data_IF_109315728772
#
_entry.id   IF_109315728772
#
_cell.length_a   1.000
_cell.length_b   1.000
_cell.length_c   1.000
_cell.angle_alpha   90.00
_cell.angle_beta   90.00
_cell.angle_gamma   90.00
#
_symmetry.space_group_name_H-M   'P 1'
#
loop_
_entity.id
_entity.type
_entity.pdbx_description
1 polymer ?
#
# COMPACT_ATOMS: atom_id res chain seq x y z
N UNK A 1 29.32 -32.93 -75.27
CA UNK A 1 30.58 -32.17 -76.25
C UNK A 1 30.28 -30.73 -75.81
N UNK A 2 31.28 -30.11 -75.43
CA UNK A 2 31.96 -29.85 -74.09
C UNK A 2 32.30 -28.47 -73.27
N UNK A 3 32.83 -28.42 -72.10
CA UNK A 3 33.68 -27.18 -71.56
C UNK A 3 32.80 -26.19 -71.24
N UNK A 4 33.51 -25.07 -69.86
CA UNK A 4 34.54 -24.97 -69.02
C UNK A 4 34.30 -24.10 -68.57
N UNK A 5 35.03 -23.82 -67.47
CA UNK A 5 36.01 -25.03 -66.14
C UNK A 5 36.11 -23.94 -64.59
N UNK A 6 35.95 -24.68 -63.60
CA UNK A 6 36.37 -24.37 -62.40
C UNK A 6 36.01 -23.21 -61.83
N UNK A 7 36.42 -22.67 -60.67
CA UNK A 7 37.32 -23.03 -59.50
C UNK A 7 36.80 -23.11 -58.34
N UNK A 8 36.65 -23.60 -57.26
CA UNK A 8 36.79 -24.23 -55.38
C UNK A 8 36.02 -22.97 -54.54
N UNK A 9 36.12 -23.37 -53.43
CA UNK A 9 36.43 -22.43 -51.98
C UNK A 9 35.26 -21.45 -51.70
N UNK A 10 34.51 -21.39 -50.18
CA UNK A 10 35.21 -21.82 -49.05
C UNK A 10 33.94 -21.71 -47.55
N UNK A 11 34.62 -22.71 -46.75
CA UNK A 11 34.04 -23.35 -45.92
C UNK A 11 32.95 -22.42 -45.28
N UNK A 12 31.95 -22.45 -44.41
CA UNK A 12 31.59 -21.57 -42.75
C UNK A 12 30.55 -20.29 -43.26
N UNK A 13 29.23 -21.07 -42.92
CA UNK A 13 28.11 -19.42 -42.50
C UNK A 13 26.63 -20.48 -41.80
N UNK A 14 27.23 -21.87 -41.26
CA UNK A 14 25.91 -22.31 -40.57
C UNK A 14 26.25 -22.18 -39.14
N UNK A 15 26.39 -20.91 -38.83
CA UNK A 15 26.39 -20.30 -37.46
C UNK A 15 25.90 -19.03 -37.15
N UNK A 16 24.82 -19.01 -37.20
CA UNK A 16 23.89 -17.57 -37.36
C UNK A 16 22.25 -17.30 -37.39
N UNK A 17 21.54 -18.58 -36.38
CA UNK A 17 20.27 -18.55 -36.21
C UNK A 17 20.13 -18.41 -34.51
N UNK A 18 21.06 -18.38 -34.04
CA UNK A 18 21.01 -18.30 -32.62
C UNK A 18 21.36 -16.88 -31.46
N UNK A 19 21.13 -16.14 -32.19
CA UNK A 19 20.98 -14.67 -31.72
C UNK A 19 20.23 -13.39 -32.51
N UNK A 20 18.92 -14.01 -32.22
CA UNK A 20 17.64 -12.55 -31.87
C UNK A 20 17.15 -13.00 -30.68
N UNK A 21 18.53 -12.51 -29.72
CA UNK A 21 18.01 -11.83 -28.45
C UNK A 21 17.44 -10.49 -28.55
N UNK A 22 16.24 -10.87 -28.08
CA UNK A 22 15.41 -9.50 -28.52
C UNK A 22 15.50 -8.94 -27.23
N UNK A 23 16.63 -8.19 -27.19
CA UNK A 23 17.41 -7.49 -26.16
C UNK A 23 15.86 -6.20 -25.87
N UNK A 24 15.04 -6.43 -25.60
CA UNK A 24 13.77 -5.31 -25.11
C UNK A 24 14.97 -3.99 -24.81
N UNK A 25 15.21 -2.85 -25.57
CA UNK A 25 15.76 -1.90 -25.10
C UNK A 25 14.71 -1.06 -22.95
N UNK A 26 16.28 -0.53 -22.31
CA UNK A 26 15.63 -0.60 -21.28
C UNK A 26 15.20 0.79 -21.28
N UNK A 27 14.83 1.33 -22.15
CA UNK A 27 14.09 2.68 -23.02
C UNK A 27 12.54 2.34 -22.45
N UNK A 28 12.13 0.95 -21.93
CA UNK A 28 10.39 1.23 -22.06
C UNK A 28 10.40 1.28 -20.18
N UNK A 29 11.48 1.33 -19.82
CA UNK A 29 11.20 2.12 -18.34
C UNK A 29 11.28 3.21 -18.17
N UNK A 30 11.51 4.44 -19.02
CA UNK A 30 11.91 5.76 -19.38
C UNK A 30 10.80 6.98 -17.91
N UNK A 31 10.91 6.83 -17.34
CA UNK A 31 10.23 7.79 -16.69
C UNK A 31 9.19 8.62 -17.04
N UNK A 32 7.70 8.71 -17.22
CA UNK A 32 7.23 9.68 -17.76
C UNK A 32 7.47 11.29 -17.84
N UNK A 33 7.01 11.86 -18.89
CA UNK A 33 7.80 13.50 -17.98
C UNK A 33 6.76 13.99 -17.34
N UNK A 34 8.19 14.73 -16.61
CA UNK A 34 7.53 15.39 -15.61
C UNK A 34 5.93 16.51 -15.83
N UNK A 35 4.92 16.46 -14.97
CA UNK A 35 4.30 17.28 -15.16
C UNK A 35 2.86 16.78 -14.74
N UNK A 36 1.66 17.47 -14.70
CA UNK A 36 0.49 17.07 -13.54
C UNK A 36 -0.82 16.96 -14.41
N UNK A 37 -1.52 16.52 -13.78
CA UNK A 37 -3.23 16.48 -14.41
C UNK A 37 -4.24 16.15 -13.60
N UNK A 38 -5.79 16.30 -14.05
CA UNK A 38 -6.27 16.08 -12.88
C UNK A 38 -6.66 14.85 -13.33
N UNK A 39 -6.62 13.60 -12.16
CA UNK A 39 -6.90 12.59 -11.84
C UNK A 39 -8.11 12.35 -11.22
N UNK A 40 -8.94 13.04 -10.79
CA UNK A 40 -10.26 12.45 -10.32
C UNK A 40 -11.30 13.77 -10.08
N UNK A 41 -12.46 14.12 -10.17
CA UNK A 41 -13.73 15.06 -10.60
C UNK A 41 -14.64 14.27 -10.19
N UNK A 42 -15.58 15.27 -9.34
CA UNK A 42 -17.04 14.54 -9.46
C UNK A 42 -17.83 14.19 -10.02
N UNK A 43 -18.39 13.07 -10.26
CA UNK A 43 -19.19 13.56 -11.69
C UNK A 43 -20.27 14.33 -11.96
N UNK A 44 -21.07 14.71 -10.60
CA UNK A 44 -22.06 16.02 -10.43
C UNK A 44 -21.69 17.07 -9.66
N UNK A 45 -22.02 17.82 -10.00
CA UNK A 45 -21.66 19.46 -8.86
C UNK A 45 -22.97 20.18 -8.82
N UNK A 46 -23.52 20.70 -7.42
CA UNK A 46 -24.54 21.90 -7.38
C UNK A 46 -24.26 23.38 -8.51
N UNK A 47 -25.40 23.99 -8.57
CA UNK A 47 -25.50 25.05 -8.89
C UNK A 47 -24.58 25.97 -8.59
N UNK A 48 -24.59 26.40 -7.39
CA UNK A 48 -24.06 27.40 -6.39
C UNK A 48 -22.94 26.60 -5.86
N UNK A 49 -22.49 25.70 -6.16
CA UNK A 49 -21.82 24.14 -5.88
C UNK A 49 -19.61 24.78 -6.27
N UNK A 50 -18.83 24.05 -6.02
CA UNK A 50 -17.37 24.31 -5.98
C UNK A 50 -16.90 22.68 -6.99
N UNK A 51 -16.31 23.21 -8.02
CA UNK A 51 -15.88 22.06 -8.73
C UNK A 51 -14.25 21.86 -8.23
N UNK A 52 -13.84 20.59 -7.46
CA UNK A 52 -13.04 19.63 -6.81
C UNK A 52 -12.25 18.57 -7.83
N UNK A 53 -11.01 18.96 -7.80
CA UNK A 53 -10.65 18.19 -8.68
C UNK A 53 -8.73 17.45 -8.32
N UNK A 54 -8.83 16.32 -7.96
CA UNK A 54 -7.83 15.83 -7.81
C UNK A 54 -6.48 15.61 -8.61
N UNK A 55 -5.38 16.16 -8.31
CA UNK A 55 -4.42 16.53 -9.18
C UNK A 55 -3.42 15.44 -8.62
N UNK A 56 -2.86 14.92 -9.69
CA UNK A 56 -1.60 13.91 -9.51
C UNK A 56 -0.50 14.54 -10.56
N UNK A 57 0.69 13.97 -10.13
CA UNK A 57 2.13 14.63 -10.25
C UNK A 57 2.64 13.62 -10.16
N UNK A 58 3.63 13.59 -11.43
CA UNK A 58 4.11 12.19 -11.73
C UNK A 58 5.50 11.70 -11.08
N UNK A 59 6.21 12.75 -10.49
CA UNK A 59 7.41 13.11 -10.16
C UNK A 59 7.07 13.32 -8.22
N UNK A 60 6.66 14.80 -8.70
CA UNK A 60 6.43 15.52 -6.80
C UNK A 60 5.17 16.56 -7.52
N UNK A 61 4.25 17.24 -7.12
CA UNK A 61 4.05 18.51 -7.32
C UNK A 61 4.73 19.55 -6.71
N UNK A 62 4.42 20.69 -7.77
CA UNK A 62 5.24 21.82 -7.18
C UNK A 62 4.64 22.62 -6.53
N UNK A 63 5.82 23.54 -5.45
CA UNK A 63 5.50 24.46 -4.49
C UNK A 63 3.88 25.28 -4.87
N UNK A 64 4.30 25.75 -5.94
CA UNK A 64 2.68 26.14 -6.59
C UNK A 64 1.63 25.64 -6.72
N UNK A 65 0.84 25.51 -6.26
CA UNK A 65 -0.86 24.28 -6.56
C UNK A 65 -0.81 25.06 -8.40
N UNK A 66 -0.99 23.93 -8.74
CA UNK A 66 -1.24 24.03 -10.58
C UNK A 66 -2.35 24.66 -10.33
N UNK A 67 -2.62 25.33 -11.63
CA UNK A 67 -3.94 25.93 -12.37
C UNK A 67 -4.73 24.87 -12.99
N UNK A 68 -6.32 24.75 -11.98
CA UNK A 68 -7.02 24.67 -12.86
C UNK A 68 -8.13 25.50 -14.15
N UNK A 69 -8.30 24.44 -15.12
CA UNK A 69 -8.61 25.26 -16.48
C UNK A 69 -10.34 24.40 -16.31
N UNK A 70 -11.43 24.94 -16.05
CA UNK A 70 -12.43 24.58 -16.15
C UNK A 70 -13.22 25.44 -17.32
N UNK A 71 -13.96 24.73 -17.99
CA UNK A 71 -14.19 24.79 -19.58
C UNK A 71 -15.82 24.32 -19.68
N UNK A 72 -17.01 25.30 -19.99
CA UNK A 72 -18.06 24.84 -20.13
C UNK A 72 -17.95 23.88 -21.54
N UNK A 73 -18.35 22.91 -21.82
CA UNK A 73 -18.14 21.62 -22.90
C UNK A 73 -19.09 22.21 -24.09
N UNK A 74 -20.12 23.02 -24.08
CA UNK A 74 -21.43 22.83 -24.84
C UNK A 74 -21.14 24.54 -26.02
N UNK A 75 -20.67 25.69 -24.84
CA UNK A 75 -20.26 27.09 -25.23
C UNK A 75 -18.62 27.41 -25.64
N UNK A 76 -18.18 26.13 -24.69
CA UNK A 76 -16.58 26.44 -25.45
C UNK A 76 -15.71 27.39 -24.27
N UNK A 77 -16.56 28.11 -23.44
CA UNK A 77 -16.27 29.16 -22.62
C UNK A 77 -15.19 28.78 -21.35
N UNK A 78 -14.04 29.38 -21.29
CA UNK A 78 -13.44 29.06 -20.07
C UNK A 78 -14.31 29.33 -18.47
N UNK A 79 -14.75 28.84 -17.96
CA UNK A 79 -15.40 29.59 -16.46
C UNK A 79 -14.20 30.43 -15.53
N UNK A 80 -14.80 31.64 -15.31
CA UNK A 80 -13.69 32.48 -14.34
C UNK A 80 -14.48 32.26 -12.83
N UNK A 81 -13.75 32.27 -12.04
CA UNK A 81 -13.61 31.54 -10.52
C UNK A 81 -12.13 31.96 -9.66
N UNK A 82 -12.14 31.57 -8.46
CA UNK A 82 -11.13 31.04 -7.83
C UNK A 82 -10.84 30.13 -7.41
N UNK A 83 -9.39 29.86 -7.33
CA UNK A 83 -8.99 28.39 -7.20
C UNK A 83 -8.46 28.40 -5.52
N UNK A 84 -8.80 27.37 -4.37
CA UNK A 84 -8.06 27.28 -3.06
C UNK A 84 -7.41 25.97 -3.42
N UNK A 85 -6.33 25.55 -2.77
CA UNK A 85 -6.02 24.32 -2.14
C UNK A 85 -6.63 23.75 -0.91
N UNK A 86 -7.47 22.46 -1.10
CA UNK A 86 -8.78 22.24 0.09
C UNK A 86 -7.65 22.09 1.59
N UNK A 87 -7.54 22.58 2.45
CA UNK A 87 -7.39 22.88 3.69
C UNK A 87 -7.69 21.23 4.41
N UNK A 88 -6.50 21.04 5.43
CA UNK A 88 -7.11 19.98 6.45
C UNK A 88 -6.97 18.77 5.58
N UNK A 89 -6.97 18.50 4.09
CA UNK A 89 -6.22 17.27 3.64
C UNK A 89 -5.27 16.93 3.18
N UNK A 90 -4.27 15.43 3.53
CA UNK A 90 -3.20 15.54 3.49
C UNK A 90 -2.82 15.43 1.96
N UNK A 91 -1.80 16.61 1.49
CA UNK A 91 -1.37 16.47 -0.03
C UNK A 91 -0.01 15.64 0.47
N UNK A 92 0.20 14.85 -0.63
CA UNK A 92 1.33 13.51 -0.51
C UNK A 92 2.40 14.71 -1.77
N UNK A 93 3.67 14.25 -1.54
CA UNK A 93 4.51 14.53 -2.38
C UNK A 93 4.10 14.65 -3.96
N UNK A 94 3.52 13.91 -4.24
CA UNK A 94 3.01 13.25 -5.62
C UNK A 94 1.61 13.76 -5.99
N UNK A 95 0.71 14.37 -4.84
CA UNK A 95 -0.86 14.90 -5.11
C UNK A 95 -1.40 16.44 -4.16
N UNK A 96 -2.32 16.87 -4.93
CA UNK A 96 -2.87 18.06 -4.46
C UNK A 96 -4.77 17.69 -4.57
N UNK A 97 -5.02 18.16 -3.97
CA UNK A 97 -6.77 18.45 -4.13
C UNK A 97 -6.97 20.26 -3.99
N UNK A 98 -7.81 20.35 -5.22
CA UNK A 98 -7.66 21.30 -5.60
C UNK A 98 -9.11 22.20 -5.69
N UNK A 99 -9.93 23.36 -5.10
CA UNK A 99 -11.18 23.45 -5.20
C UNK A 99 -10.88 24.51 -5.90
N UNK A 100 -12.22 24.87 -7.08
CA UNK A 100 -12.19 25.72 -8.20
C UNK A 100 -13.41 26.43 -7.58
N UNK A 101 -13.93 27.55 -7.05
CA UNK A 101 -14.92 28.26 -6.65
C UNK A 101 -15.70 29.03 -7.77
N UNK A 102 -16.63 28.72 -8.83
CA UNK A 102 -16.84 29.75 -9.96
C UNK A 102 -17.31 31.29 -9.40
N UNK A 103 -17.55 32.05 -10.37
CA UNK A 103 -17.74 33.45 -9.95
C UNK A 103 -18.92 33.74 -10.27
N UNK A 104 -20.05 32.89 -10.68
CA UNK A 104 -20.91 33.09 -10.84
C UNK A 104 -21.79 31.71 -11.22
N UNK A 105 -22.78 31.42 -10.79
CA UNK A 105 -23.59 29.80 -10.29
C UNK A 105 -23.45 29.26 -11.74
N UNK A 106 -23.04 28.08 -12.03
CA UNK A 106 -23.08 27.00 -12.98
C UNK A 106 -24.83 27.00 -13.44
N UNK A 107 -24.75 26.40 -14.85
CA UNK A 107 -25.87 26.40 -15.60
C UNK A 107 -26.03 24.56 -15.22
N UNK A 108 -27.94 24.66 -15.02
CA UNK A 108 -28.04 23.11 -14.49
C UNK A 108 -28.08 22.54 -15.93
N UNK A 109 -27.51 21.34 -16.01
CA UNK A 109 -27.69 20.47 -16.82
C UNK A 109 -26.28 20.36 -17.57
N UNK A 110 -25.69 21.15 -17.83
CA UNK A 110 -24.14 22.15 -18.66
C UNK A 110 -23.14 20.91 -17.91
N UNK A 111 -22.12 20.17 -19.28
CA UNK A 111 -21.07 19.39 -18.40
C UNK A 111 -20.04 20.45 -18.68
N UNK A 112 -18.93 20.45 -17.82
CA UNK A 112 -17.91 20.93 -17.65
C UNK A 112 -16.75 20.20 -17.99
N UNK A 113 -15.80 20.91 -18.64
CA UNK A 113 -14.19 19.97 -18.55
C UNK A 113 -13.25 20.54 -17.68
N UNK A 114 -13.06 19.43 -17.18
CA UNK A 114 -11.71 20.02 -15.76
C UNK A 114 -10.66 19.51 -16.10
N UNK A 115 -9.38 20.46 -16.56
CA UNK A 115 -8.03 19.81 -16.39
C UNK A 115 -7.05 20.94 -15.56
N UNK A 116 -5.94 20.69 -16.07
CA UNK A 116 -4.50 21.45 -15.22
C UNK A 116 -4.14 22.30 -16.04
N UNK A 117 -3.88 23.54 -16.15
CA UNK A 117 -3.19 24.41 -16.94
C UNK A 117 -1.59 23.91 -17.15
N UNK A 118 -1.28 23.54 -19.39
CA UNK A 118 -0.11 22.91 -19.15
C UNK A 118 -0.46 21.06 -19.39
N UNK A 119 -1.88 20.64 -19.14
CA UNK A 119 -1.85 18.86 -19.27
C UNK A 119 -1.67 18.70 -20.95
N UNK A 120 -1.05 17.72 -20.72
CA UNK A 120 -0.95 17.23 -22.69
C UNK A 120 -2.25 16.24 -22.87
N UNK A 121 -2.75 16.98 -24.27
CA UNK A 121 -3.75 15.84 -24.53
C UNK A 121 -3.49 14.58 -24.83
N UNK A 122 -2.54 14.01 -24.17
CA UNK A 122 -2.21 12.55 -24.54
C UNK A 122 -3.30 11.74 -22.79
N UNK A 123 -3.02 12.88 -22.05
CA UNK A 123 -4.17 12.51 -20.70
C UNK A 123 -5.72 12.37 -20.95
N UNK A 124 -6.60 11.65 -20.46
CA UNK A 124 -7.82 12.15 -20.54
C UNK A 124 -8.18 12.98 -19.44
N UNK A 125 -9.55 14.21 -20.28
CA UNK A 125 -10.07 15.68 -19.77
C UNK A 125 -10.95 14.84 -18.85
N UNK A 126 -11.05 15.07 -17.48
CA UNK A 126 -12.40 14.91 -16.73
C UNK A 126 -13.63 15.92 -16.62
N UNK A 127 -14.70 15.43 -16.90
CA UNK A 127 -16.13 16.37 -17.07
C UNK A 127 -17.01 16.12 -15.49
N UNK A 128 -17.77 16.85 -15.66
CA UNK A 128 -18.19 17.10 -14.63
C UNK A 128 -19.82 17.86 -14.49
N UNK A 129 -21.01 17.35 -14.24
CA UNK A 129 -22.17 17.79 -14.40
C UNK A 129 -22.60 19.07 -13.72
N UNK A 130 -22.65 19.94 -14.25
CA UNK A 130 -23.77 20.43 -12.97
C UNK A 130 -25.69 20.26 -13.16
N UNK A 131 -25.92 20.58 -11.65
CA UNK A 131 -27.44 20.29 -11.43
C UNK A 131 -28.15 20.30 -10.28
N UNK A 132 -29.28 20.95 -10.40
CA UNK A 132 -30.09 21.57 -9.26
C UNK A 132 -30.81 20.74 -8.86
N UNK A 133 -30.82 19.25 -9.35
CA UNK A 133 -31.00 18.59 -8.61
C UNK A 133 -30.45 17.33 -7.68
N UNK A 134 -29.32 17.92 -7.28
CA UNK A 134 -28.22 17.60 -6.42
C UNK A 134 -28.44 18.03 -5.11
N UNK A 135 -29.50 17.64 -4.14
CA UNK A 135 -29.76 17.58 -3.17
C UNK A 135 -29.24 16.84 -2.09
N UNK A 136 -28.14 16.88 -1.51
CA UNK A 136 -27.63 16.38 -0.45
C UNK A 136 -27.80 16.28 0.85
N UNK A 137 -28.69 14.85 1.16
CA UNK A 137 -29.15 14.64 2.22
C UNK A 137 -27.73 13.61 3.22
N UNK A 138 -26.75 14.81 3.58
CA UNK A 138 -25.42 14.00 4.25
C UNK A 138 -25.36 13.35 4.91
N UNK A 139 -26.55 13.06 5.79
CA UNK A 139 -26.86 11.99 6.88
C UNK A 139 -27.49 10.61 6.26
N UNK A 140 -27.81 10.31 4.43
CA UNK A 140 -28.10 9.20 3.92
C UNK A 140 -27.12 8.44 3.85
N UNK A 141 -26.14 8.84 3.62
CA UNK A 141 -25.30 8.24 3.14
C UNK A 141 -24.21 7.14 4.03
N UNK A 142 -23.88 5.60 4.00
CA UNK A 142 -23.92 4.96 4.71
C UNK A 142 -22.15 4.94 4.47
N UNK A 143 -21.13 5.05 5.47
CA UNK A 143 -19.55 4.68 6.07
C UNK A 143 -19.77 2.72 5.99
N UNK A 144 -19.02 2.46 4.52
CA UNK A 144 -18.86 0.80 5.16
C UNK A 144 -17.80 0.55 6.40
N UNK A 145 -17.62 -0.20 7.30
CA UNK A 145 -16.51 -0.11 7.92
C UNK A 145 -16.23 -1.51 7.70
N UNK A 146 -15.34 -2.05 8.22
CA UNK A 146 -14.40 -3.27 8.18
C UNK A 146 -13.01 -3.30 8.90
N UNK A 147 -13.99 -4.19 10.00
CA UNK A 147 -12.32 -4.34 10.94
C UNK A 147 -11.76 -5.82 10.67
N UNK A 148 -10.92 -5.78 10.31
CA UNK A 148 -9.93 -7.28 10.24
C UNK A 148 -8.22 -7.25 10.50
N UNK A 149 -7.86 -8.50 11.37
CA UNK A 149 -6.69 -9.08 11.58
C UNK A 149 -5.89 -8.62 10.25
N UNK A 150 -4.58 -7.90 9.84
CA UNK A 150 -3.51 -8.36 9.29
C UNK A 150 -2.68 -8.87 9.53
N UNK A 151 -1.59 -9.06 9.06
CA UNK A 151 0.12 -9.62 9.19
C UNK A 151 1.24 -9.28 8.04
N UNK A 152 1.95 -8.60 9.50
CA UNK A 152 3.67 -8.45 8.86
C UNK A 152 4.74 -9.34 9.25
N UNK A 153 5.65 -9.21 8.65
CA UNK A 153 6.62 -9.98 9.39
C UNK A 153 7.51 -9.50 10.23
N UNK A 154 8.12 -9.78 11.47
CA UNK A 154 8.39 -9.49 12.62
C UNK A 154 9.73 -10.48 13.05
N UNK A 155 10.53 -9.36 13.79
CA UNK A 155 11.86 -9.86 13.59
C UNK A 155 12.68 -9.45 13.14
N UNK A 156 13.94 -10.51 12.73
CA UNK A 156 15.07 -10.02 11.89
C UNK A 156 14.09 -10.89 10.53
N UNK A 157 14.93 -10.07 9.43
CA UNK A 157 14.22 -10.75 8.02
C UNK A 157 15.48 -10.98 7.15
N UNK A 158 15.28 -12.04 6.67
CA UNK A 158 16.23 -12.78 5.93
C UNK A 158 15.38 -12.36 4.36
N UNK A 159 16.26 -11.85 3.21
CA UNK A 159 15.57 -11.05 2.16
C UNK A 159 16.70 -11.74 0.76
N UNK A 160 16.00 -11.90 -0.28
CA UNK A 160 16.59 -12.38 -1.28
C UNK A 160 15.85 -11.80 -2.48
N UNK A 161 16.70 -11.65 -3.78
CA UNK A 161 16.56 -11.15 -4.82
C UNK A 161 15.24 -12.04 -5.56
N UNK A 162 13.90 -11.47 -6.13
CA UNK A 162 12.60 -11.75 -6.95
C UNK A 162 12.69 -11.92 -7.72
N UNK A 163 12.85 -13.06 -9.09
CA UNK A 163 12.93 -13.15 -10.49
C UNK A 163 11.61 -12.98 -10.95
N UNK A 164 11.61 -11.42 -11.45
CA UNK A 164 10.30 -10.66 -12.18
C UNK A 164 10.26 -11.19 -13.18
N UNK A 165 8.73 -11.21 -13.41
CA UNK A 165 8.83 -12.33 -14.87
C UNK A 165 9.20 -11.23 -16.22
N UNK A 166 9.24 -11.70 -17.71
CA UNK A 166 9.45 -10.56 -18.52
C UNK A 166 8.75 -9.76 -18.87
N UNK A 167 8.41 -8.66 -18.29
CA UNK A 167 8.26 -7.18 -18.47
C UNK A 167 8.28 -5.74 -17.22
N UNK A 168 8.99 -6.45 -15.72
CA UNK A 168 9.47 -5.78 -14.68
C UNK A 168 10.77 -4.50 -15.13
N UNK A 169 10.80 -3.70 -14.56
CA UNK A 169 11.77 -2.69 -14.43
C UNK A 169 12.44 -2.75 -13.05
N UNK A 170 13.49 -3.16 -13.01
CA UNK A 170 14.64 -3.29 -11.29
C UNK A 170 14.77 -4.87 -10.62
N UNK A 171 15.35 -4.79 -9.87
CA UNK A 171 15.45 -6.25 -9.01
C UNK A 171 14.27 -5.03 -8.12
N UNK A 172 13.30 -6.82 -7.56
CA UNK A 172 12.92 -6.50 -6.36
C UNK A 172 13.17 -7.40 -5.45
N UNK A 173 13.26 -7.17 -3.71
CA UNK A 173 13.73 -7.55 -2.60
C UNK A 173 12.51 -8.04 -2.43
N UNK A 174 12.72 -10.05 -1.92
CA UNK A 174 11.42 -10.36 -1.30
C UNK A 174 11.97 -10.79 0.25
N UNK A 175 11.46 -10.17 1.15
CA UNK A 175 11.88 -10.52 2.87
C UNK A 175 10.79 -11.59 3.81
N UNK A 176 11.65 -12.38 4.55
CA UNK A 176 10.78 -13.35 5.03
C UNK A 176 11.34 -13.26 6.35
N UNK A 177 10.49 -13.54 7.33
CA UNK A 177 10.93 -13.75 8.76
C UNK A 177 10.15 -15.20 9.53
N UNK A 178 10.42 -16.04 10.67
CA UNK A 178 10.23 -17.04 11.40
C UNK A 178 9.17 -16.52 12.01
N UNK A 179 8.23 -15.02 12.27
CA UNK A 179 7.44 -14.76 13.15
C UNK A 179 6.70 -13.86 12.33
N UNK A 180 5.31 -13.71 12.54
CA UNK A 180 4.65 -12.54 12.13
C UNK A 180 3.88 -11.81 13.19
N UNK A 181 3.77 -10.68 13.10
CA UNK A 181 2.95 -10.02 13.93
C UNK A 181 1.52 -9.86 13.15
N UNK A 182 0.92 -9.81 14.17
CA UNK A 182 -0.81 -9.58 13.97
C UNK A 182 -1.05 -8.60 14.36
N UNK A 183 -1.46 -7.58 13.85
CA UNK A 183 -2.16 -5.95 14.09
C UNK A 183 -3.73 -5.89 13.64
N UNK A 184 -4.76 -5.22 13.90
CA UNK A 184 -5.76 -4.55 13.33
C UNK A 184 -5.85 -4.07 12.68
N UNK A 185 -6.49 -4.15 11.44
CA UNK A 185 -7.10 -3.23 10.74
C UNK A 185 -8.45 -2.66 10.74
N UNK A 186 -8.59 -1.11 10.74
CA UNK A 186 -9.89 -0.68 11.14
C UNK A 186 -9.48 0.08 9.43
N UNK A 187 -10.57 -0.75 8.58
CA UNK A 187 -11.01 0.05 7.47
C UNK A 187 -12.41 1.05 7.12
N UNK A 188 -11.97 2.10 6.61
CA UNK A 188 -13.66 2.81 6.25
C UNK A 188 -13.55 2.99 4.75
N UNK A 189 -14.70 2.92 4.44
CA UNK A 189 -15.22 3.17 3.03
C UNK A 189 -15.83 4.42 2.79
N UNK A 190 -15.38 5.45 3.03
CA UNK A 190 -16.01 6.89 2.17
C UNK A 190 -16.05 7.40 1.01
N UNK A 191 -15.97 6.39 -0.13
CA UNK A 191 -16.54 6.29 -1.30
C UNK A 191 -17.99 6.68 -1.53
N UNK A 192 -18.53 6.51 -0.98
CA UNK A 192 -20.43 6.57 -1.32
C UNK A 192 -20.85 7.84 -0.94
N UNK A 193 -21.84 7.85 -2.08
CA UNK A 193 -22.30 8.81 -2.51
C UNK A 193 -21.75 10.52 -3.71
N UNK A 194 -20.64 9.66 -3.86
CA UNK A 194 -20.05 10.75 -5.23
C UNK A 194 -21.46 11.49 -6.27
N UNK A 195 -22.07 10.52 -6.81
CA UNK A 195 -22.77 10.74 -7.20
C UNK A 195 -24.24 11.29 -6.88
N UNK A 196 -24.25 11.91 -6.04
CA UNK A 196 -25.16 12.42 -5.13
C UNK A 196 -24.66 13.75 -4.34
N UNK A 197 -23.79 14.38 -4.27
CA UNK A 197 -22.97 15.39 -4.11
C UNK A 197 -21.88 15.26 -2.80
N UNK A 198 -21.57 13.84 -2.48
CA UNK A 198 -20.62 14.05 -1.59
C UNK A 198 -19.23 14.67 -1.70
N UNK A 199 -18.60 14.85 -3.06
CA UNK A 199 -17.77 15.71 -3.11
C UNK A 199 -17.47 16.82 -3.46
N UNK A 200 -18.82 17.35 -2.67
CA UNK A 200 -18.49 18.97 -1.88
C UNK A 200 -18.45 19.22 -0.29
N UNK A 201 -17.55 18.12 0.08
CA UNK A 201 -17.36 17.64 1.33
C UNK A 201 -16.02 17.27 1.30
N UNK A 202 -15.16 17.67 2.80
CA UNK A 202 -14.17 17.01 3.42
C UNK A 202 -14.76 15.99 4.26
N UNK A 203 -14.83 14.61 4.57
CA UNK A 203 -14.91 13.96 5.67
C UNK A 203 -14.01 13.75 6.87
N UNK A 204 -14.25 14.35 7.97
CA UNK A 204 -13.31 14.08 8.90
C UNK A 204 -13.65 13.01 10.04
N UNK A 205 -12.34 12.17 9.76
CA UNK A 205 -13.25 11.28 10.91
C UNK A 205 -12.26 11.10 12.00
N UNK A 206 -13.07 11.20 13.56
CA UNK A 206 -11.99 11.29 14.56
C UNK A 206 -11.95 9.72 15.33
N UNK A 207 -11.29 8.79 15.10
CA UNK A 207 -10.95 7.69 15.88
C UNK A 207 -11.52 7.85 17.25
N UNK A 208 -11.96 6.53 17.89
CA UNK A 208 -11.79 6.75 19.61
C UNK A 208 -11.97 5.29 19.92
N UNK A 209 -11.50 5.27 20.93
CA UNK A 209 -11.16 4.01 22.07
C UNK A 209 -12.79 3.88 22.55
N UNK A 210 -12.92 2.59 22.66
CA UNK A 210 -14.99 2.18 23.52
C UNK A 210 -15.37 3.48 24.12
N UNK A 211 -14.41 3.68 25.47
CA UNK A 211 -14.81 4.77 26.29
C UNK A 211 -14.32 6.55 25.96
N UNK A 212 -14.14 6.68 24.93
CA UNK A 212 -14.03 7.74 23.92
C UNK A 212 -12.56 8.46 23.97
N UNK A 213 -11.74 8.09 24.54
CA UNK A 213 -10.61 8.37 24.04
C UNK A 213 -10.00 8.84 22.67
N UNK A 214 -9.69 9.99 21.94
CA UNK A 214 -9.26 10.30 21.24
C UNK A 214 -7.92 9.14 20.59
N UNK A 215 -8.30 8.49 19.79
CA UNK A 215 -6.69 7.97 18.91
C UNK A 215 -6.19 8.53 18.00
N UNK A 216 -6.80 9.06 17.09
CA UNK A 216 -6.33 9.90 16.29
C UNK A 216 -7.27 10.52 15.18
N UNK A 217 -7.40 11.41 14.07
CA UNK A 217 -7.75 11.88 13.40
C UNK A 217 -6.97 12.00 12.04
N UNK A 218 -8.20 11.92 10.76
CA UNK A 218 -8.02 11.59 9.47
C UNK A 218 -8.56 12.84 8.27
N UNK A 219 -8.56 13.22 7.66
CA UNK A 219 -9.06 13.93 6.70
C UNK A 219 -9.14 13.73 5.31
N UNK A 220 -10.18 13.49 4.93
CA UNK A 220 -10.32 12.60 3.45
C UNK A 220 -11.46 13.32 2.82
N UNK A 221 -11.47 13.65 1.05
CA UNK A 221 -12.25 14.35 0.26
C UNK A 221 -13.00 13.04 0.12
N UNK A 222 -12.20 11.56 -0.96
CA UNK A 222 -12.54 10.67 -1.21
C UNK A 222 -11.54 9.72 -0.75
N UNK A 223 -12.26 8.68 -0.97
CA UNK A 223 -11.24 7.12 -0.77
C UNK A 223 -11.76 5.92 -0.03
N UNK A 224 -10.67 5.23 0.94
CA UNK A 224 -10.45 4.32 1.79
C UNK A 224 -9.63 5.07 2.99
N UNK A 225 -9.91 4.96 4.15
CA UNK A 225 -9.33 5.38 5.41
C UNK A 225 -9.14 3.97 5.84
N UNK A 226 -8.08 3.61 6.45
CA UNK A 226 -7.14 2.60 7.32
C UNK A 226 -6.48 3.08 8.09
N UNK A 227 -6.72 2.89 9.51
CA UNK A 227 -6.59 2.83 10.72
C UNK A 227 -5.60 1.62 11.31
N UNK A 228 -4.47 1.72 12.06
CA UNK A 228 -3.49 0.38 12.56
C UNK A 228 -3.54 0.02 13.91
N UNK A 229 -3.90 -0.85 14.38
CA UNK A 229 -3.84 -0.62 16.01
C UNK A 229 -3.05 -2.27 16.34
N UNK A 230 -1.99 -2.56 16.73
CA UNK A 230 -1.44 -3.54 17.57
C UNK A 230 -2.05 -4.48 18.38
N UNK A 231 -2.88 -3.92 19.28
CA UNK A 231 -3.91 -4.34 20.31
C UNK A 231 -5.58 -4.13 19.94
N UNK A 232 -5.67 -5.68 20.04
CA UNK A 232 -7.05 -6.09 19.87
C UNK A 232 -7.85 -5.32 21.51
N UNK A 233 -9.02 -4.51 20.14
CA UNK A 233 -10.19 -4.08 21.28
C UNK A 233 -11.45 -5.14 20.79
N UNK A 234 -11.96 -5.11 22.04
CA UNK A 234 -13.94 -5.13 21.74
C UNK A 234 -14.28 -4.95 20.86
N UNK A 235 -14.23 -3.18 20.67
CA UNK A 235 -15.14 -2.73 19.14
C UNK A 235 -14.01 -1.16 18.75
N UNK A 236 -14.66 -0.96 18.23
CA UNK A 236 -13.32 0.38 17.19
C UNK A 236 -14.34 1.54 16.92
N UNK A 237 -14.20 2.51 17.29
CA UNK A 237 -15.16 3.83 17.08
C UNK A 237 -14.49 4.62 16.35
N UNK A 238 -15.32 5.05 15.61
CA UNK A 238 -15.15 6.69 14.65
C UNK A 238 -16.60 7.73 15.23
N UNK A 239 -16.18 8.66 14.93
CA UNK A 239 -16.93 9.95 14.67
C UNK A 239 -16.74 10.53 13.58
N UNK A 240 -17.84 10.80 12.54
CA UNK A 240 -17.75 11.57 11.60
C UNK A 240 -18.38 12.86 11.31
N UNK A 241 -17.62 13.82 10.82
CA UNK A 241 -18.09 15.42 10.72
C UNK A 241 -17.77 15.65 9.21
N UNK A 242 -18.42 16.28 8.07
CA UNK A 242 -18.46 16.41 7.06
C UNK A 242 -18.19 17.89 7.14
N UNK A 243 -17.24 18.74 6.34
CA UNK A 243 -17.09 19.82 6.43
C UNK A 243 -17.17 20.58 4.74
N UNK A 244 -18.55 21.87 4.91
CA UNK A 244 -18.68 21.40 3.19
C UNK A 244 -17.34 22.87 2.80
N UNK A 245 -17.21 21.95 1.58
CA UNK A 245 -16.02 23.00 0.76
C UNK A 245 -16.69 24.79 0.26
N UNK A 246 -18.08 24.22 -0.07
CA UNK A 246 -18.88 26.03 -0.54
C UNK A 246 -18.42 26.62 0.76
N UNK A 247 -19.04 26.26 1.48
CA UNK A 247 -19.18 27.93 2.94
C UNK A 247 -18.50 27.49 4.42
N UNK A 248 -17.82 25.98 4.48
CA UNK A 248 -17.01 25.54 5.62
C UNK A 248 -17.80 25.10 6.42
N UNK A 249 -19.39 25.09 6.33
CA UNK A 249 -20.12 24.74 7.73
C UNK A 249 -19.84 23.17 7.78
N UNK A 250 -20.04 23.06 9.05
CA UNK A 250 -19.90 21.54 9.60
C UNK A 250 -21.10 20.88 9.75
N UNK A 251 -20.89 19.64 9.77
CA UNK A 251 -22.18 18.53 10.12
C UNK A 251 -21.70 17.14 10.95
N UNK A 252 -22.09 17.13 11.50
CA UNK A 252 -21.41 15.93 12.68
C UNK A 252 -22.53 14.78 12.31
N UNK A 253 -21.87 13.47 12.57
CA UNK A 253 -22.85 12.24 13.03
C UNK A 253 -22.66 11.86 14.55
N UNK A 254 -23.75 10.80 14.32
CA UNK A 254 -23.54 9.83 15.22
C UNK A 254 -22.37 9.14 15.79
N UNK A 255 -21.77 8.65 16.59
CA UNK A 255 -20.47 7.91 16.76
C UNK A 255 -21.27 6.59 16.62
N UNK A 256 -20.09 6.15 15.69
CA UNK A 256 -20.20 4.56 15.39
C UNK A 256 -19.45 3.81 15.84
N UNK A 257 -19.76 2.57 16.53
CA UNK A 257 -18.90 1.43 16.57
C UNK A 257 -18.66 0.21 16.08
N UNK A 258 -17.95 -0.44 15.91
CA UNK A 258 -18.05 -1.65 14.94
C UNK A 258 -17.02 -2.74 15.69
N UNK A 259 -17.90 -3.85 15.66
CA UNK A 259 -17.55 -4.56 17.02
C UNK A 259 -16.20 -5.67 15.90
N UNK A 260 -15.15 -5.90 16.77
CA UNK A 260 -13.74 -6.65 16.51
C UNK A 260 -14.48 -8.15 16.03
N UNK A 261 -15.35 -8.58 16.57
CA UNK A 261 -15.76 -9.68 16.30
C UNK A 261 -15.31 -10.97 15.96
N UNK A 262 -15.00 -11.77 15.00
CA UNK A 262 -14.69 -13.19 14.81
C UNK A 262 -13.31 -12.33 14.01
N UNK A 263 -12.66 -11.24 14.28
CA UNK A 263 -11.72 -10.89 12.97
C UNK A 263 -10.15 -11.62 13.55
N UNK A 264 -10.07 -12.19 14.51
CA UNK A 264 -8.62 -13.06 15.26
C UNK A 264 -8.07 -12.06 16.53
N UNK A 265 -6.46 -12.90 16.75
CA UNK A 265 -6.28 -12.11 18.02
C UNK A 265 -5.05 -11.50 17.42
N UNK A 266 -4.22 -10.59 18.17
CA UNK A 266 -3.12 -9.70 17.99
C UNK A 266 -2.63 -9.93 18.18
N UNK A 267 -0.94 -9.76 18.30
CA UNK A 267 0.01 -10.24 18.61
C UNK A 267 1.52 -10.83 17.94
N UNK A 268 2.48 -11.12 18.79
CA UNK A 268 3.19 -12.33 17.29
C UNK A 268 3.35 -13.73 17.21
N UNK A 269 3.19 -14.34 16.36
CA UNK A 269 2.94 -15.12 16.30
C UNK A 269 3.87 -15.97 15.34
N UNK A 270 4.41 -17.42 15.50
CA UNK A 270 5.04 -18.19 14.24
C UNK A 270 4.17 -18.33 12.96
N UNK A 271 5.26 -17.42 11.97
CA UNK A 271 4.91 -17.85 10.74
C UNK A 271 4.05 -19.14 9.78
N UNK A 272 3.18 -19.15 9.33
CA UNK A 272 2.74 -19.99 8.56
C UNK A 272 3.59 -20.71 7.65
N UNK A 273 4.57 -21.83 7.53
CA UNK A 273 5.03 -22.61 6.38
C UNK A 273 4.59 -22.41 5.07
N UNK A 274 3.14 -22.39 4.53
CA UNK A 274 2.54 -21.96 3.42
C UNK A 274 2.84 -20.71 3.08
N UNK A 275 3.17 -19.27 3.92
CA UNK A 275 3.48 -18.02 4.21
C UNK A 275 4.61 -18.19 3.21
N UNK A 276 5.47 -18.56 4.23
CA UNK A 276 7.37 -18.78 3.72
C UNK A 276 7.10 -19.18 2.44
N UNK A 277 6.31 -20.42 2.65
CA UNK A 277 6.84 -21.02 0.76
C UNK A 277 6.35 -20.11 0.23
N UNK A 278 5.47 -19.32 0.05
CA UNK A 278 4.31 -18.90 -1.16
C UNK A 278 5.57 -17.50 -1.29
N UNK A 279 6.51 -16.55 -0.23
CA UNK A 279 7.06 -15.72 -0.27
C UNK A 279 8.25 -16.17 -1.16
N UNK A 280 8.74 -17.08 -0.44
CA UNK A 280 10.54 -17.81 -1.05
C UNK A 280 10.32 -18.27 -2.29
N UNK A 281 8.78 -18.71 -2.98
CA UNK A 281 9.14 -19.94 -4.11
C UNK A 281 9.77 -18.53 -5.45
N UNK A 282 9.57 -17.39 -5.24
CA UNK A 282 9.51 -16.05 -6.52
C UNK A 282 11.45 -15.81 -6.33
N UNK A 283 11.89 -16.37 -5.18
CA UNK A 283 13.56 -15.86 -5.12
C UNK A 283 14.62 -16.37 -6.13
N UNK A 284 15.30 -15.67 -6.74
CA UNK A 284 16.14 -16.59 -7.58
C UNK A 284 17.52 -17.39 -6.57
N UNK A 285 17.26 -17.46 -5.16
CA UNK A 285 18.47 -18.11 -4.55
C UNK A 285 17.33 -17.91 -2.98
N UNK A 286 18.20 -19.08 -2.04
CA UNK A 286 17.42 -19.03 -0.97
C UNK A 286 17.45 -18.30 -0.54
N UNK A 287 16.72 -17.65 0.77
CA UNK A 287 17.05 -16.69 1.49
C UNK A 287 17.64 -17.25 3.07
N UNK A 288 19.17 -16.99 3.65
CA UNK A 288 19.74 -17.54 4.72
C UNK A 288 18.20 -18.06 6.03
N UNK A 289 18.75 -19.46 6.29
CA UNK A 289 17.49 -19.51 6.94
C UNK A 289 16.89 -20.28 6.81
N UNK A 290 16.00 -19.96 5.79
CA UNK A 290 15.01 -20.82 4.83
C UNK A 290 15.08 -21.52 3.81
N UNK A 291 15.95 -22.02 3.41
CA UNK A 291 16.82 -22.96 2.47
C UNK A 291 15.87 -24.15 2.25
N UNK A 292 15.76 -24.78 2.82
CA UNK A 292 14.51 -26.02 3.00
C UNK A 292 13.00 -25.55 2.50
N UNK A 293 12.77 -24.09 3.30
CA UNK A 293 11.37 -24.12 2.68
C UNK A 293 11.46 -23.37 1.27
N UNK A 294 12.72 -23.03 0.64
CA UNK A 294 12.74 -22.72 -0.97
C UNK A 294 13.24 -23.32 -1.23
N UNK A 295 13.81 -24.86 -1.44
CA UNK A 295 13.96 -25.67 -1.91
C UNK A 295 12.51 -26.68 -2.14
N UNK A 296 11.97 -26.38 -0.80
CA UNK A 296 10.57 -27.59 -1.01
C UNK A 296 9.56 -26.31 -1.90
N UNK A 297 9.57 -24.91 -1.94
CA UNK A 297 8.70 -23.90 -2.93
C UNK A 297 8.98 -24.38 -3.70
N UNK A 298 10.57 -24.56 -4.87
CA UNK A 298 11.28 -24.66 -5.94
C UNK A 298 10.84 -25.67 -6.70
N UNK A 299 11.13 -26.80 -5.71
CA UNK A 299 10.93 -28.18 -6.37
C UNK A 299 9.15 -28.42 -6.92
N UNK A 300 8.11 -27.88 -5.76
CA UNK A 300 6.78 -27.74 -6.77
C UNK A 300 6.54 -26.67 -7.67
N UNK A 301 7.28 -25.59 -7.31
CA UNK A 301 6.94 -25.05 -8.88
C UNK A 301 7.60 -24.99 -10.12
N UNK A 302 8.35 -25.65 -9.85
CA UNK A 302 9.29 -26.40 -11.18
C UNK A 302 8.31 -27.45 -11.80
N UNK A 303 8.00 -28.86 -11.03
CA UNK A 303 7.67 -29.74 -11.21
C UNK A 303 5.99 -28.80 -12.17
N UNK A 304 5.45 -28.14 -11.94
CA UNK A 304 4.14 -27.20 -12.32
C UNK A 304 4.96 -26.27 -13.54
N UNK A 305 6.09 -26.17 -13.98
CA UNK A 305 6.51 -25.00 -14.78
C UNK A 305 7.72 -25.10 -15.21
N UNK A 306 8.18 -26.27 -15.59
CA UNK A 306 9.51 -27.07 -15.96
C UNK A 306 10.45 -26.19 -17.51
N UNK A 307 9.98 -25.61 -18.22
CA UNK A 307 10.58 -24.73 -19.21
C UNK A 307 11.23 -23.39 -18.33
N UNK A 308 11.06 -23.08 -17.03
CA UNK A 308 10.74 -21.80 -15.98
C UNK A 308 12.24 -21.99 -15.05
N UNK A 309 12.35 -23.13 -14.69
CA UNK A 309 13.54 -23.51 -13.60
C UNK A 309 14.92 -24.43 -14.56
N UNK A 310 15.02 -24.00 -16.29
CA UNK A 310 15.98 -24.71 -16.92
C UNK A 310 17.13 -24.43 -16.43
N UNK A 311 17.39 -23.17 -15.46
CA UNK A 311 18.84 -22.31 -15.38
C UNK A 311 19.10 -22.07 -13.63
N UNK A 312 17.71 -23.07 -12.99
CA UNK A 312 17.85 -22.88 -11.50
C UNK A 312 18.91 -23.81 -10.81
N UNK A 313 19.82 -23.07 -10.29
CA UNK A 313 20.48 -23.83 -9.36
C UNK A 313 20.43 -24.64 -8.14
N UNK A 314 19.50 -25.48 -8.18
CA UNK A 314 19.01 -26.23 -6.87
C UNK A 314 19.60 -27.80 -6.19
N UNK A 315 21.47 -26.98 -7.07
CA UNK A 315 22.27 -27.92 -6.23
C UNK A 315 22.83 -27.61 -4.52
N UNK A 316 21.64 -26.28 -4.41
CA UNK A 316 21.93 -26.34 -2.76
C UNK A 316 20.90 -26.89 -1.94
N UNK A 317 19.96 -28.09 -2.49
CA UNK A 317 19.03 -28.42 -2.12
C UNK A 317 18.80 -29.90 -2.10
N UNK A 318 20.49 -30.45 -1.50
CA UNK A 318 20.63 -31.80 -1.02
C UNK A 318 19.63 -32.09 0.39
N UNK A 319 19.09 -33.37 0.06
CA UNK A 319 18.56 -33.61 1.35
C UNK A 319 19.10 -34.15 2.88
N UNK A 320 18.60 -33.52 3.83
CA UNK A 320 19.04 -33.50 5.21
C UNK A 320 19.67 -34.97 5.36
N UNK A 321 20.47 -35.36 5.31
CA UNK A 321 21.07 -37.00 5.21
C UNK A 321 19.55 -37.86 6.44
N UNK A 322 19.56 -38.82 6.20
CA UNK A 322 18.37 -39.31 7.06
C UNK A 322 18.99 -39.87 8.49
N UNK A 323 19.47 -39.54 9.22
CA UNK A 323 20.44 -39.80 9.96
C UNK A 323 20.90 -41.37 10.42
N UNK A 324 22.08 -41.59 9.65
CA UNK A 324 22.24 -42.80 9.85
C UNK A 324 22.58 -43.17 11.43
N UNK A 325 22.04 -44.12 12.46
CA UNK A 325 21.95 -44.43 13.51
C UNK A 325 23.39 -45.34 13.98
N UNK A 326 24.33 -44.56 14.88
CA UNK A 326 25.78 -45.07 14.94
C UNK A 326 26.06 -44.79 16.51
N UNK A 327 26.41 -46.28 17.09
CA UNK A 327 26.36 -46.32 18.75
C UNK A 327 27.28 -46.52 19.35
N UNK A 328 27.83 -46.01 20.23
CA UNK A 328 28.69 -46.05 21.63
C UNK A 328 29.58 -45.27 21.40
N UNK A 329 29.69 -45.05 22.95
CA UNK A 329 31.08 -43.76 23.33
C UNK A 329 31.61 -43.38 24.65
N UNK A 330 31.10 -44.56 25.68
CA UNK A 330 31.48 -43.84 26.68
C UNK A 330 32.96 -42.79 27.34
N UNK A 331 32.66 -41.91 27.45
CA UNK A 331 34.11 -41.06 27.91
C UNK A 331 33.91 -40.30 28.84
N UNK A 332 34.59 -40.07 29.90
CA UNK A 332 34.52 -38.68 31.09
C UNK A 332 35.51 -38.02 31.41
N UNK A 333 35.26 -36.86 31.84
CA UNK A 333 36.39 -35.70 32.10
C UNK A 333 36.67 -34.73 30.92
N UNK A 334 36.65 -33.27 31.12
CA UNK A 334 36.73 -33.01 32.57
C UNK A 334 37.71 -32.25 32.69
N UNK A 335 37.82 -30.92 33.02
CA UNK A 335 38.51 -29.60 32.97
C UNK A 335 38.60 -28.45 31.94
N UNK A 336 38.65 -27.05 32.46
CA UNK A 336 38.38 -25.94 31.52
C UNK A 336 39.91 -24.90 31.27
N UNK A 337 39.63 -23.83 30.19
CA UNK A 337 40.68 -23.47 29.87
C UNK A 337 40.57 -22.35 28.95
N UNK A 338 40.34 -21.34 28.87
CA UNK A 338 40.62 -20.00 27.81
C UNK A 338 42.11 -20.12 27.60
N UNK A 339 42.33 -19.97 26.17
CA UNK A 339 42.97 -18.80 25.77
C UNK A 339 42.86 -18.01 24.79
N UNK A 340 42.05 -16.57 24.70
CA UNK A 340 43.04 -15.38 24.22
C UNK A 340 42.73 -14.99 22.56
N UNK A 341 43.23 -13.76 22.64
CA UNK A 341 42.84 -13.14 21.11
C UNK A 341 43.86 -13.50 20.08
N UNK A 342 43.93 -13.25 18.72
CA UNK A 342 45.03 -11.95 18.37
C UNK A 342 44.31 -10.62 17.53
N UNK A 343 45.31 -9.22 17.77
CA UNK A 343 44.97 -8.56 17.57
C UNK A 343 45.30 -8.25 15.75
N UNK A 344 44.61 -7.29 14.74
CA UNK A 344 44.56 -7.42 13.62
C UNK A 344 44.24 -6.24 12.90
N UNK A 345 44.51 -5.10 13.07
CA UNK A 345 44.53 -3.64 12.98
C UNK A 345 44.70 -3.49 11.23
N UNK A 346 43.99 -3.38 10.43
CA UNK A 346 44.72 -2.33 9.13
C UNK A 346 43.43 -1.76 9.09
N UNK A 347 43.51 0.05 8.26
CA UNK A 347 42.41 0.54 8.64
C UNK A 347 41.56 1.12 6.49
N UNK A 348 40.71 1.62 6.38
CA UNK A 348 40.29 1.99 5.73
C UNK A 348 39.94 1.27 4.07
N UNK A 349 38.37 2.12 3.68
CA UNK A 349 37.95 3.30 3.72
C UNK A 349 36.67 3.37 3.35
N UNK A 350 35.51 3.91 3.60
CA UNK A 350 34.24 4.58 2.90
C UNK A 350 33.10 3.49 2.61
N UNK A 351 31.92 3.84 2.87
CA UNK A 351 31.48 5.45 3.04
C UNK A 351 30.38 5.24 4.67
N UNK A 352 30.05 6.14 4.68
CA UNK A 352 28.79 6.97 5.82
C UNK A 352 27.83 6.73 5.21
N UNK A 353 26.57 6.35 6.21
CA UNK A 353 25.34 7.08 6.22
C UNK A 353 24.93 6.92 7.43
N UNK A 354 24.41 8.13 7.92
CA UNK A 354 24.13 8.81 9.35
C UNK A 354 22.87 8.35 10.14
N UNK A 355 23.06 7.28 11.15
CA UNK A 355 22.13 6.98 12.13
C UNK A 355 21.55 7.83 13.21
N UNK A 356 20.21 9.05 12.99
CA UNK A 356 19.79 9.84 13.43
C UNK A 356 19.26 9.03 14.89
N UNK A 357 19.83 9.34 15.77
CA UNK A 357 19.27 9.45 17.35
C UNK A 357 18.56 10.10 17.67
N UNK A 358 17.24 9.16 17.72
CA UNK A 358 15.70 9.59 18.44
C UNK A 358 15.29 8.75 20.12
N UNK A 359 16.07 9.19 20.95
CA UNK A 359 16.17 8.64 22.38
C UNK A 359 14.54 8.19 22.61
N UNK A 360 14.43 6.91 23.09
CA UNK A 360 13.74 6.47 23.90
C UNK A 360 13.57 6.37 25.62
N UNK A 361 12.59 7.72 25.74
CA UNK A 361 12.52 8.29 27.01
C UNK A 361 11.25 6.51 28.41
N UNK A 362 12.17 6.26 28.81
CA UNK A 362 11.36 4.75 29.53
C UNK A 362 10.26 5.39 30.58
N UNK A 363 9.64 4.45 30.25
CA UNK A 363 8.25 4.82 30.89
C UNK A 363 8.59 3.43 32.50
N UNK A 364 8.45 3.57 33.46
CA UNK A 364 8.23 2.95 34.57
C UNK A 364 7.17 2.27 34.94
N UNK A 365 6.78 0.48 35.25
CA UNK A 365 6.04 -0.11 35.64
C UNK A 365 5.60 0.46 36.68
N UNK A 366 4.05 0.39 37.17
CA UNK A 366 3.67 0.46 38.04
C UNK A 366 2.71 -0.86 38.43
N UNK A 367 3.14 -1.92 39.14
CA UNK A 367 2.19 -3.55 39.12
C UNK A 367 1.08 -2.72 40.24
N UNK A 368 0.01 -3.18 40.09
CA UNK A 368 -1.24 -2.92 40.45
C UNK A 368 -2.41 -4.32 39.74
N UNK A 369 -3.10 -5.17 39.89
CA UNK A 369 -3.37 -5.52 41.29
C UNK A 369 -4.63 -6.70 41.17
N UNK A 370 -4.60 -8.00 41.09
CA UNK A 370 -5.76 -8.42 40.55
C UNK A 370 -7.20 -9.03 41.47
N UNK A 371 -8.04 -8.36 41.70
CA UNK A 371 -9.30 -8.38 42.49
C UNK A 371 -10.22 -8.90 41.76
N UNK A 372 -10.69 -10.22 42.23
CA UNK A 372 -12.25 -10.83 41.67
C UNK A 372 -13.42 -9.65 42.76
N UNK A 373 -14.47 -9.50 42.03
CA UNK A 373 -15.65 -9.31 42.65
C UNK A 373 -16.72 -9.66 42.17
N UNK A 374 -17.67 -10.47 42.30
CA UNK A 374 -18.87 -11.28 42.07
C UNK A 374 -20.04 -10.19 41.68
N UNK A 375 -21.03 -10.75 41.38
CA UNK A 375 -22.41 -10.63 41.34
C UNK A 375 -23.19 -9.09 41.85
N UNK A 376 -24.17 -8.49 40.50
CA UNK A 376 -25.80 -8.60 41.17
C UNK A 376 -26.62 -9.23 40.35
N UNK A 377 -27.57 -10.00 40.55
CA UNK A 377 -28.51 -10.50 39.85
C UNK A 377 -29.61 -9.59 40.77
N UNK A 378 -30.44 -8.99 39.60
CA UNK A 378 -31.90 -8.56 39.97
C UNK A 378 -32.08 -7.57 38.39
N UNK A 379 -32.77 -8.58 37.90
CA UNK A 379 -34.44 -8.98 37.77
C UNK A 379 -35.79 -8.45 37.71
N UNK A 380 -36.47 -7.94 36.71
CA UNK A 380 -37.58 -7.34 36.64
C UNK A 380 -37.82 -6.58 35.25
N UNK A 381 -38.61 -7.36 33.89
CA UNK A 381 -39.47 -8.66 33.93
C UNK A 381 -40.89 -7.58 33.83
N UNK A 382 -41.40 -7.78 32.44
CA UNK A 382 -42.70 -7.07 32.19
C UNK A 382 -42.87 -5.66 32.49
N UNK A 383 -44.03 -4.72 31.65
CA UNK A 383 -45.16 -5.54 31.06
C UNK A 383 -45.26 -5.15 29.26
N UNK A 384 -46.15 -6.26 28.36
CA UNK A 384 -46.56 -5.40 27.58
C UNK A 384 -47.78 -4.38 27.36
N UNK A 385 -48.18 -4.04 27.00
CA UNK A 385 -49.28 -3.42 26.06
C UNK A 385 -49.59 -2.31 25.40
#
# INVERSE_FOLDING_TARGET
MPCSRFTTLTLAAMAGLGALGISRPSSACSPPPDGSYASSVPRAVPLDGVIVARVSCYSSCPESAPELVVKDKDTGEVQSGTQEEVADVPASESERLLAFRPAAPLVDGHIYQVGVEGQTLGVEILETQASAALDMDVGAIPVQANVRVEERWHGETSCCTADLGPGACGLQESCVADEVERYVTFSLDANGGADHGAGQYVKIFTFSSPDGEELGKRTVWEGFLTETYDVAATEYCYQLTYKSLADGTTVEKERTCVPHGDAGATGVFPADAARIVETVKACSSPPEGFEQAWCSARAAYCEGHGSLCADDDVSSCEDPDPGAGGSGGSGAGGGGGAPEDPEGEHDSAGCSVSAGRGASSGWALPAIGLALALASRARGRRDRR
#
